data_IF_402955575362
#
_entry.id   IF_402955575362
#
_cell.length_a   1.000
_cell.length_b   1.000
_cell.length_c   1.000
_cell.angle_alpha   90.00
_cell.angle_beta   90.00
_cell.angle_gamma   90.00
#
_symmetry.space_group_name_H-M   'P 1'
#
loop_
_entity.id
_entity.type
_entity.pdbx_description
1 polymer ?
#
# COMPACT_ATOMS: atom_id res chain seq x y z
N UNK A 1 -29.05 -0.30 -8.84
CA UNK A 1 -28.23 -1.24 -8.77
C UNK A 1 -26.70 -1.03 -8.66
N UNK A 2 -26.04 -1.95 -8.50
CA UNK A 2 -24.54 -1.58 -7.97
C UNK A 2 -24.03 -1.94 -9.32
N UNK A 3 -22.91 -1.45 -10.22
CA UNK A 3 -22.09 -1.60 -11.37
C UNK A 3 -21.55 -2.58 -10.34
N UNK A 4 -20.96 -3.76 -11.79
CA UNK A 4 -19.89 -4.78 -11.64
C UNK A 4 -18.91 -4.28 -12.03
N UNK A 5 -17.74 -4.55 -11.47
CA UNK A 5 -16.42 -4.41 -11.74
C UNK A 5 -15.81 -4.09 -13.02
N UNK A 6 -16.31 -5.14 -13.75
CA UNK A 6 -16.17 -5.51 -14.81
C UNK A 6 -16.77 -4.41 -16.09
N UNK A 7 -18.54 -3.45 -15.80
CA UNK A 7 -18.79 -2.68 -16.22
C UNK A 7 -18.36 -1.09 -15.88
N UNK A 8 -17.71 -1.06 -14.91
CA UNK A 8 -16.71 0.08 -14.24
C UNK A 8 -15.87 0.19 -15.13
N UNK A 9 -14.68 -0.97 -15.23
CA UNK A 9 -14.04 -1.08 -16.18
C UNK A 9 -13.87 -0.47 -17.62
N UNK A 10 -14.74 -1.14 -18.20
CA UNK A 10 -15.30 -0.43 -19.60
C UNK A 10 -15.44 0.77 -19.85
N UNK A 11 -15.84 1.29 -18.65
CA UNK A 11 -16.57 2.76 -18.94
C UNK A 11 -15.65 3.73 -18.43
N UNK A 12 -14.70 3.01 -17.45
CA UNK A 12 -13.56 4.71 -17.21
C UNK A 12 -12.60 4.02 -16.91
N UNK A 13 -11.92 2.41 -17.59
CA UNK A 13 -10.36 2.48 -17.67
C UNK A 13 -9.34 3.34 -18.61
N UNK A 14 -10.17 3.91 -19.15
CA UNK A 14 -9.31 4.95 -20.42
C UNK A 14 -9.12 5.83 -19.39
N UNK A 15 -9.62 6.15 -18.26
CA UNK A 15 -9.36 8.09 -17.47
C UNK A 15 -7.79 7.30 -16.88
N UNK A 16 -7.43 5.94 -16.70
CA UNK A 16 -6.03 5.83 -15.65
C UNK A 16 -5.08 5.69 -16.28
N UNK A 17 -4.14 6.44 -15.89
CA UNK A 17 -2.20 6.30 -16.49
C UNK A 17 -1.72 5.41 -15.47
N UNK A 18 -0.18 4.63 -15.77
CA UNK A 18 -0.12 3.81 -15.79
C UNK A 18 1.03 4.85 -14.50
N UNK A 19 0.97 4.55 -13.02
CA UNK A 19 2.20 4.84 -12.55
C UNK A 19 3.61 4.40 -12.39
N UNK A 20 4.68 4.57 -12.63
CA UNK A 20 5.90 4.01 -11.92
C UNK A 20 5.98 3.73 -11.41
N UNK A 21 6.31 2.52 -10.75
CA UNK A 21 6.77 1.76 -9.87
C UNK A 21 8.57 1.30 -9.37
N UNK A 22 9.27 1.59 -8.39
CA UNK A 22 9.87 1.21 -7.76
C UNK A 22 10.19 -0.36 -7.81
N UNK A 23 11.36 -1.32 -8.49
CA UNK A 23 12.08 -2.60 -8.10
C UNK A 23 12.67 -2.74 -7.65
N UNK A 24 12.56 -4.34 -6.69
CA UNK A 24 13.56 -4.74 -6.05
C UNK A 24 14.74 -4.64 -6.94
N UNK A 25 15.93 -5.40 -6.50
CA UNK A 25 17.56 -6.09 -6.93
C UNK A 25 16.76 -7.05 -8.25
N UNK A 26 16.35 -7.99 -7.71
CA UNK A 26 15.35 -9.20 -8.42
C UNK A 26 14.81 -8.69 -9.59
N UNK A 27 14.38 -7.29 -9.54
CA UNK A 27 13.71 -6.56 -10.99
C UNK A 27 12.14 -6.68 -10.35
N UNK A 28 11.93 -7.26 -9.97
CA UNK A 28 10.03 -7.01 -9.45
C UNK A 28 9.71 -5.53 -8.70
N UNK A 29 8.81 -5.22 -9.78
CA UNK A 29 7.78 -4.47 -9.21
C UNK A 29 7.29 -3.96 -7.43
N UNK A 30 7.64 -3.09 -6.97
CA UNK A 30 7.37 -2.53 -5.84
C UNK A 30 5.82 -2.53 -5.60
N UNK A 31 5.72 -3.09 -4.77
CA UNK A 31 4.20 -2.23 -4.10
C UNK A 31 4.31 -0.53 -3.87
N UNK A 32 4.06 0.49 -3.98
CA UNK A 32 3.94 1.88 -3.93
C UNK A 32 3.52 2.23 -2.49
N UNK A 33 2.75 1.43 -1.60
CA UNK A 33 2.44 1.39 -0.55
C UNK A 33 3.25 1.14 0.71
N UNK A 34 3.92 -0.33 0.20
CA UNK A 34 5.02 -0.35 1.39
C UNK A 34 6.08 -1.08 0.95
N UNK A 35 6.22 -1.07 -0.12
CA UNK A 35 7.17 -1.49 -0.57
C UNK A 35 7.59 -3.23 -0.82
N UNK A 36 6.76 -3.89 -0.46
CA UNK A 36 6.32 -5.52 -0.90
C UNK A 36 6.21 -5.36 -2.10
N UNK A 37 6.79 -6.94 -2.74
CA UNK A 37 6.40 -7.55 -4.52
C UNK A 37 5.06 -7.24 -4.30
N UNK A 38 4.77 -6.21 -5.70
CA UNK A 38 3.25 -6.12 -5.98
C UNK A 38 2.55 -7.40 -6.53
N UNK A 39 1.61 -7.62 -6.39
CA UNK A 39 0.91 -8.79 -7.01
C UNK A 39 -0.12 -8.25 -7.84
N UNK A 40 -1.02 -6.71 -7.72
CA UNK A 40 -2.02 -6.57 -8.31
C UNK A 40 -1.57 -5.04 -8.71
N UNK A 41 -2.67 -4.83 -9.17
CA UNK A 41 -2.95 -3.33 -9.72
C UNK A 41 -3.95 -2.94 -8.60
N UNK A 42 -3.65 -1.75 -8.55
CA UNK A 42 -4.79 -0.40 -7.57
C UNK A 42 -4.77 0.91 -8.61
N UNK A 43 -6.51 0.69 -8.71
CA UNK A 43 -6.90 2.21 -9.36
C UNK A 43 -7.00 3.18 -8.15
N UNK A 44 -6.34 4.46 -8.47
CA UNK A 44 -5.89 5.79 -7.85
C UNK A 44 -6.25 7.07 -8.34
N UNK A 45 -7.58 7.23 -8.15
CA UNK A 45 -8.89 6.71 -7.31
C UNK A 45 -9.67 5.36 -7.49
N UNK A 46 -10.29 4.70 -6.14
CA UNK A 46 -11.04 3.55 -6.88
C UNK A 46 -11.79 3.97 -8.19
N UNK A 47 -12.39 2.52 -8.92
CA UNK A 47 -12.92 3.11 -10.41
C UNK A 47 -14.76 2.73 -9.11
N UNK A 48 -14.82 2.57 -8.09
CA UNK A 48 -16.58 2.58 -7.66
C UNK A 48 -16.73 4.18 -7.03
N UNK A 49 -15.82 4.91 -7.36
CA UNK A 49 -16.00 6.32 -7.07
C UNK A 49 -15.49 6.97 -7.46
N UNK A 50 -15.13 7.03 -8.95
CA UNK A 50 -15.02 7.83 -10.27
C UNK A 50 -15.78 8.34 -10.66
N UNK A 51 -17.53 8.53 -10.51
CA UNK A 51 -18.09 9.38 -10.89
C UNK A 51 -17.99 10.54 -9.57
N UNK A 52 -18.05 10.34 -8.60
CA UNK A 52 -17.60 11.13 -6.94
C UNK A 52 -16.55 11.80 -7.38
N UNK A 53 -15.46 11.35 -7.72
CA UNK A 53 -14.16 12.40 -8.10
C UNK A 53 -14.79 13.43 -9.15
N UNK A 54 -15.19 12.48 -10.27
CA UNK A 54 -15.61 13.78 -11.21
C UNK A 54 -16.95 14.51 -11.31
N UNK A 55 -17.50 14.90 -10.16
CA UNK A 55 -18.22 15.57 -9.53
C UNK A 55 -17.51 16.33 -8.57
N UNK A 56 -16.49 16.15 -8.10
CA UNK A 56 -15.97 17.06 -7.19
C UNK A 56 -14.48 18.11 -8.42
N UNK A 57 -14.74 17.91 -9.46
CA UNK A 57 -13.66 18.09 -10.55
C UNK A 57 -12.06 17.82 -10.28
N UNK A 58 -12.10 16.38 -9.92
CA UNK A 58 -10.63 15.46 -9.62
C UNK A 58 -10.49 15.52 -11.20
N UNK A 59 -9.22 15.79 -11.77
CA UNK A 59 -8.59 15.90 -12.82
C UNK A 59 -8.22 14.84 -13.24
N UNK A 60 -8.20 14.66 -14.82
CA UNK A 60 -7.61 13.16 -15.34
C UNK A 60 -5.88 12.69 -15.04
N UNK A 61 -5.56 13.74 -15.36
CA UNK A 61 -3.89 13.15 -14.36
C UNK A 61 -3.74 13.47 -13.40
N UNK A 62 -4.74 13.04 -12.26
CA UNK A 62 -4.61 12.15 -10.78
C UNK A 62 -5.40 11.08 -11.09
N UNK A 63 -5.81 10.30 -11.99
CA UNK A 63 -6.55 8.97 -12.22
C UNK A 63 -5.11 7.97 -12.54
N UNK A 64 -4.71 7.34 -11.25
CA UNK A 64 -3.17 6.08 -11.81
C UNK A 64 -3.82 4.90 -11.40
N UNK A 65 -3.16 4.14 -11.80
CA UNK A 65 -3.18 2.55 -12.04
C UNK A 65 -1.25 2.56 -11.24
N UNK A 66 -1.20 2.08 -9.97
CA UNK A 66 -0.53 1.94 -8.97
C UNK A 66 -0.36 0.26 -9.05
N UNK A 67 1.34 -0.09 -8.73
CA UNK A 67 1.37 -1.29 -8.45
C UNK A 67 1.24 -1.62 -7.00
N UNK A 68 1.05 -2.80 -6.85
CA UNK A 68 0.22 -2.77 -5.32
C UNK A 68 0.21 -4.43 -4.58
N UNK A 69 0.57 -4.28 -3.82
CA UNK A 69 0.18 -5.85 -2.99
C UNK A 69 -0.97 -5.65 -2.64
N UNK A 70 -2.08 -7.38 -2.56
CA UNK A 70 -3.14 -7.37 -2.49
C UNK A 70 -3.52 -7.17 -0.59
N UNK A 71 -2.34 -7.57 0.22
CA UNK A 71 -3.01 -6.70 1.52
C UNK A 71 -2.94 -5.41 1.49
N UNK A 72 -2.56 -4.29 0.80
CA UNK A 72 -2.74 -3.04 0.50
C UNK A 72 -4.05 -2.67 0.32
N UNK A 73 -3.84 -3.26 -0.97
CA UNK A 73 -4.97 -3.05 -1.67
C UNK A 73 -6.17 -3.48 -1.06
N UNK A 74 -6.37 -4.47 -0.58
CA UNK A 74 -7.36 -4.87 0.25
C UNK A 74 -7.98 -3.74 1.46
N UNK A 75 -6.98 -3.44 2.17
CA UNK A 75 -6.86 -2.87 3.51
C UNK A 75 -7.30 -1.16 2.69
N UNK A 76 -7.13 -0.91 1.88
CA UNK A 76 -7.45 0.55 1.64
C UNK A 76 -9.02 0.38 0.72
N UNK A 77 -9.37 -0.67 -0.10
CA UNK A 77 -10.64 -0.69 -0.41
C UNK A 77 -10.94 0.35 -1.38
N UNK A 78 -12.23 1.04 -0.92
CA UNK A 78 -12.70 1.87 -1.43
C UNK A 78 -12.69 3.33 -1.31
N UNK A 79 -11.65 3.42 0.09
CA UNK A 79 -11.52 4.43 0.93
C UNK A 79 -11.32 5.76 -0.12
N UNK A 80 -11.83 7.19 -0.25
CA UNK A 80 -11.82 8.15 -0.68
C UNK A 80 -10.69 8.81 -0.15
N UNK A 81 -9.72 9.40 -1.04
CA UNK A 81 -8.80 10.63 -0.96
C UNK A 81 -8.75 11.28 -1.80
N UNK A 82 -8.19 12.47 -1.54
CA UNK A 82 -7.73 13.72 -3.05
C UNK A 82 -6.93 13.05 -4.17
N UNK A 83 -5.97 12.31 -3.62
CA UNK A 83 -4.75 12.12 -4.65
C UNK A 83 -4.14 11.04 -3.90
N UNK A 84 -3.15 10.59 -5.19
CA UNK A 84 -2.18 9.48 -4.79
C UNK A 84 -1.13 9.48 -3.15
N UNK A 85 -0.60 10.49 -3.25
CA UNK A 85 0.00 11.38 -2.21
C UNK A 85 -0.79 10.84 -0.68
N UNK A 86 -1.77 11.16 -0.71
CA UNK A 86 -2.56 10.95 0.69
C UNK A 86 -3.05 9.34 0.56
N UNK A 87 -3.74 8.71 -0.58
CA UNK A 87 -3.52 7.33 -0.40
C UNK A 87 -2.33 6.37 -0.04
N UNK A 88 -1.33 6.81 -0.35
CA UNK A 88 0.27 6.47 0.37
C UNK A 88 -0.13 6.46 2.00
N UNK A 89 -0.35 7.98 2.53
CA UNK A 89 -0.59 8.50 3.49
C UNK A 89 -1.44 7.37 4.39
N UNK A 90 -2.76 7.27 3.81
CA UNK A 90 -3.78 6.28 4.52
C UNK A 90 -3.18 5.08 4.84
N UNK A 91 -2.44 4.40 3.45
CA UNK A 91 -2.21 3.06 4.34
C UNK A 91 -1.24 3.07 4.73
N UNK A 92 0.03 3.67 5.20
CA UNK A 92 0.56 3.86 6.23
C UNK A 92 0.30 4.23 7.46
N UNK A 93 -1.08 4.64 7.85
CA UNK A 93 -2.02 4.89 8.94
C UNK A 93 -2.60 3.75 8.97
N UNK A 94 -3.08 2.57 8.24
CA UNK A 94 -3.89 1.86 8.45
C UNK A 94 -2.62 0.89 8.84
N UNK A 95 -1.61 0.69 8.66
CA UNK A 95 0.12 -0.05 9.17
C UNK A 95 -0.10 0.13 9.99
N UNK A 96 0.38 1.74 10.40
CA UNK A 96 0.86 1.79 11.94
C UNK A 96 -0.48 1.86 12.95
N UNK A 97 -1.93 1.40 12.58
CA UNK A 97 -3.05 1.11 13.36
C UNK A 97 -2.77 -0.85 13.37
N UNK A 98 -2.29 -1.06 13.26
CA UNK A 98 -2.26 -2.69 12.72
C UNK A 98 -0.94 -3.06 13.76
N UNK A 99 -0.21 -1.60 13.71
CA UNK A 99 1.09 -2.00 14.34
C UNK A 99 1.10 -1.51 16.08
N UNK A 100 -0.10 -0.65 16.12
CA UNK A 100 -0.46 -0.07 17.60
C UNK A 100 -1.34 -1.35 18.39
N UNK A 101 -2.08 -2.38 17.50
CA UNK A 101 -2.72 -3.24 17.98
C UNK A 101 -1.86 -4.27 18.32
N UNK A 102 -0.51 -4.44 18.34
CA UNK A 102 0.41 -5.93 18.58
C UNK A 102 0.85 -4.93 19.54
N UNK A 103 1.23 -6.33 20.41
CA UNK A 103 2.38 -5.79 21.94
C UNK A 103 3.37 -6.02 21.51
N UNK A 104 3.91 -4.63 21.15
CA UNK A 104 5.17 -4.09 20.67
C UNK A 104 6.15 -3.88 21.71
N UNK A 105 5.95 -3.91 22.66
CA UNK A 105 6.66 -3.79 23.80
C UNK A 105 7.63 -4.50 24.54
N UNK A 106 8.62 -5.59 23.49
CA UNK A 106 9.47 -6.57 23.86
C UNK A 106 10.31 -6.89 22.68
N UNK A 107 11.54 -5.84 22.51
CA UNK A 107 12.65 -6.35 22.31
C UNK A 107 13.08 -6.96 22.87
N UNK A 108 13.03 -9.22 22.68
CA UNK A 108 14.08 -9.46 23.14
C UNK A 108 15.03 -9.67 22.82
N UNK A 109 16.20 -9.36 23.52
CA UNK A 109 17.47 -9.45 23.19
C UNK A 109 17.66 -11.62 22.93
N UNK A 110 18.39 -11.96 22.32
CA UNK A 110 18.60 -13.13 21.76
C UNK A 110 19.18 -13.91 23.06
N UNK A 111 20.16 -13.59 23.77
CA UNK A 111 20.31 -14.29 25.09
C UNK A 111 18.82 -14.34 25.81
N UNK A 112 17.78 -13.59 25.90
CA UNK A 112 16.59 -13.69 26.42
C UNK A 112 16.01 -14.67 25.34
N UNK A 113 15.86 -14.93 24.32
CA UNK A 113 15.23 -15.85 23.10
C UNK A 113 15.58 -16.90 23.98
N UNK A 114 17.22 -17.61 24.13
CA UNK A 114 18.08 -18.51 24.46
C UNK A 114 17.58 -19.59 25.26
N UNK A 115 16.78 -18.70 26.43
CA UNK A 115 16.21 -19.25 27.80
C UNK A 115 14.84 -19.52 27.43
N UNK A 116 14.20 -19.17 26.61
CA UNK A 116 12.80 -19.80 26.22
C UNK A 116 13.07 -21.07 25.75
N UNK A 117 11.42 -21.90 25.94
CA UNK A 117 11.25 -23.14 25.42
C UNK A 117 11.17 -23.27 23.89
N UNK A 118 11.39 -23.97 23.29
CA UNK A 118 11.75 -24.07 21.64
C UNK A 118 10.06 -23.56 20.96
N UNK A 119 8.60 -23.64 21.84
CA UNK A 119 7.43 -23.41 21.54
C UNK A 119 7.35 -21.72 21.47
N UNK A 120 7.74 -21.64 22.87
CA UNK A 120 7.82 -20.27 23.28
C UNK A 120 8.62 -19.17 22.41
N UNK A 121 10.07 -19.84 22.35
CA UNK A 121 11.29 -19.19 21.17
C UNK A 121 10.45 -18.82 19.87
N UNK A 122 10.18 -19.71 19.55
CA UNK A 122 9.41 -19.87 17.98
C UNK A 122 8.18 -19.09 17.57
N UNK A 123 7.38 -18.98 18.83
CA UNK A 123 6.48 -18.11 19.19
C UNK A 123 6.89 -16.53 18.80
N UNK A 124 7.43 -15.85 20.12
CA UNK A 124 8.56 -15.09 20.17
C UNK A 124 8.71 -13.93 18.95
N UNK A 125 9.44 -15.41 18.00
CA UNK A 125 10.76 -15.07 17.23
C UNK A 125 9.59 -14.94 16.13
N UNK A 126 8.55 -15.32 15.92
CA UNK A 126 7.38 -15.00 14.97
C UNK A 126 6.94 -13.65 14.93
N UNK A 127 6.06 -13.53 16.21
CA UNK A 127 5.77 -12.40 16.28
C UNK A 127 6.90 -11.08 16.28
N UNK A 128 7.92 -10.67 16.55
CA UNK A 128 9.12 -10.16 16.78
C UNK A 128 9.21 -9.98 14.57
N UNK A 129 9.55 -10.40 14.17
CA UNK A 129 9.55 -10.71 12.78
C UNK A 129 8.41 -10.25 11.76
N UNK A 130 7.01 -10.06 12.50
CA UNK A 130 5.60 -9.45 12.06
C UNK A 130 5.83 -8.16 12.03
N UNK A 131 6.61 -7.89 13.50
CA UNK A 131 6.45 -6.58 13.71
C UNK A 131 8.12 -5.78 13.31
N UNK A 132 9.19 -6.16 13.08
CA UNK A 132 9.69 -5.84 11.73
C UNK A 132 9.30 -5.42 10.36
N UNK A 133 8.57 -6.18 9.77
CA UNK A 133 8.22 -6.22 8.84
C UNK A 133 7.17 -5.39 8.49
N UNK A 134 6.36 -4.96 9.10
CA UNK A 134 5.56 -3.75 9.80
C UNK A 134 6.25 -2.28 9.47
N UNK A 135 6.78 -2.54 10.74
CA UNK A 135 7.63 -0.80 10.45
C UNK A 135 8.64 -0.71 9.47
N UNK A 136 9.60 -1.67 8.47
CA UNK A 136 9.74 -1.39 7.35
C UNK A 136 9.08 -1.20 6.50
N UNK A 137 7.57 -1.61 6.13
CA UNK A 137 6.30 -1.27 5.47
C UNK A 137 5.95 0.26 5.56
N UNK A 138 5.68 0.78 6.90
CA UNK A 138 5.99 2.29 7.58
C UNK A 138 7.06 3.08 6.96
N UNK A 139 7.70 2.67 6.66
CA UNK A 139 9.10 3.34 6.46
C UNK A 139 9.63 3.60 5.52
N UNK A 140 9.03 2.83 4.31
CA UNK A 140 9.38 2.26 3.02
C UNK A 140 8.88 3.92 2.21
N UNK A 141 9.87 4.75 1.48
CA UNK A 141 9.48 5.54 0.88
C UNK A 141 9.67 5.90 -0.49
N UNK A 142 9.66 4.40 -1.31
CA UNK A 142 10.00 5.05 -2.71
C UNK A 142 8.52 4.81 -3.53
N UNK A 143 7.54 4.32 -2.70
CA UNK A 143 6.23 4.93 -3.24
C UNK A 143 6.04 6.11 -3.68
N UNK A 144 6.21 6.97 -2.64
CA UNK A 144 6.47 8.83 -2.65
C UNK A 144 7.57 9.30 -3.87
N UNK A 145 8.75 8.51 -3.91
CA UNK A 145 9.89 8.67 -5.14
C UNK A 145 9.56 9.02 -6.25
N UNK A 146 8.63 7.64 -6.39
CA UNK A 146 7.89 7.01 -8.05
C UNK A 146 7.06 8.00 -8.60
N UNK A 147 6.03 8.58 -7.52
CA UNK A 147 4.97 9.33 -7.70
C UNK A 147 5.18 10.41 -7.91
N UNK A 148 6.15 11.51 -7.24
CA UNK A 148 6.52 12.69 -6.97
C UNK A 148 7.37 12.72 -8.53
N UNK A 149 9.00 11.87 -8.79
CA UNK A 149 8.90 11.86 -10.33
C UNK A 149 8.34 12.03 -11.32
N UNK A 150 7.29 11.37 -11.18
CA UNK A 150 6.10 11.42 -12.31
C UNK A 150 5.52 13.08 -12.23
N UNK A 151 5.49 13.59 -11.11
CA UNK A 151 4.40 14.81 -11.25
C UNK A 151 5.59 16.12 -11.65
N UNK A 152 6.94 15.69 -11.62
CA UNK A 152 7.49 16.56 -11.81
C UNK A 152 7.87 16.69 -13.00
N UNK A 153 7.61 15.70 -13.64
CA UNK A 153 8.14 15.44 -15.54
C UNK A 153 6.76 16.23 -16.55
N UNK A 154 5.92 16.53 -15.70
CA UNK A 154 4.23 17.34 -16.11
C UNK A 154 4.11 18.46 -16.22
N UNK A 155 5.25 19.20 -15.75
CA UNK A 155 5.53 20.74 -15.67
C UNK A 155 6.30 21.15 -16.66
#
# INVERSE_FOLDING_TARGET
>A
MSQTRDELLKVYNFLYSAAPAERSEMGWPLCVYCGDPADCIDHAPPLSKVSQYRALGVHREMYLLVKACKPCNMMLGSTVQTDILSRIDEAKGLIRKKLGRRDVGYTWAEEDLNDLGRNLRSHVGSAMRKTESLIRRIEYRGGYRAVLGMLRDTE
#
